data_IF_656182892487
#
_entry.id   IF_656182892487
#
_cell.length_a   1.000
_cell.length_b   1.000
_cell.length_c   1.000
_cell.angle_alpha   90.00
_cell.angle_beta   90.00
_cell.angle_gamma   90.00
#
_symmetry.space_group_name_H-M   'P 1'
#
loop_
_entity.id
_entity.type
_entity.pdbx_description
1 polymer ?
#
# COMPACT_ATOMS: atom_id res chain seq x y z
N UNK A 1 -36.60 23.95 17.44
CA UNK A 1 -35.93 22.87 17.60
C UNK A 1 -35.76 22.57 15.65
N UNK A 2 -34.27 23.42 16.56
CA UNK A 2 -32.82 22.57 15.47
C UNK A 2 -33.08 22.83 13.76
N UNK A 3 -32.87 23.85 12.95
CA UNK A 3 -31.57 24.07 12.35
C UNK A 3 -30.35 24.05 12.43
N UNK A 4 -29.93 22.61 12.72
CA UNK A 4 -28.50 22.42 12.81
C UNK A 4 -28.12 22.70 11.02
N UNK A 5 -27.20 22.96 10.33
CA UNK A 5 -27.13 22.86 9.08
C UNK A 5 -26.72 21.46 8.80
N UNK A 6 -27.14 20.53 8.41
CA UNK A 6 -27.07 19.25 7.93
C UNK A 6 -25.88 19.31 7.37
N UNK A 7 -25.45 19.99 6.34
CA UNK A 7 -24.33 19.83 4.90
C UNK A 7 -23.76 21.53 5.02
N UNK A 8 -22.25 21.02 4.97
CA UNK A 8 -21.49 22.50 5.16
C UNK A 8 -20.58 22.59 3.36
N UNK A 9 -21.18 23.17 2.50
CA UNK A 9 -20.26 23.25 1.33
C UNK A 9 -19.07 24.77 1.46
N UNK A 10 -18.18 24.83 1.23
CA UNK A 10 -17.63 26.18 1.14
C UNK A 10 -16.47 25.65 -0.12
N UNK A 11 -16.30 26.67 -0.55
CA UNK A 11 -15.02 26.89 -1.53
C UNK A 11 -14.08 28.39 -1.59
N UNK A 12 -12.93 28.01 -1.14
CA UNK A 12 -12.25 29.04 -1.10
C UNK A 12 -10.91 29.06 -2.04
N UNK A 13 -10.11 30.20 -2.14
CA UNK A 13 -8.72 30.77 -2.82
C UNK A 13 -7.82 30.35 -1.93
N UNK A 14 -8.06 30.85 -1.05
CA UNK A 14 -6.68 30.91 -0.23
C UNK A 14 -7.27 30.59 1.33
N UNK A 15 -7.25 29.39 2.65
CA UNK A 15 -8.12 29.59 3.58
C UNK A 15 -7.17 28.12 4.54
N UNK A 16 -7.61 28.59 5.74
CA UNK A 16 -7.74 27.37 7.01
C UNK A 16 -9.13 27.20 7.08
N UNK A 17 -9.76 25.86 6.24
CA UNK A 17 -11.37 26.02 7.07
C UNK A 17 -11.57 24.31 8.27
N UNK A 18 -12.34 25.47 9.21
CA UNK A 18 -12.31 23.92 10.41
C UNK A 18 -13.77 23.75 9.96
N UNK A 19 -14.31 22.49 9.73
CA UNK A 19 -15.87 21.87 9.73
C UNK A 19 -16.71 20.74 10.75
N UNK A 20 -17.54 21.38 11.26
CA UNK A 20 -18.60 20.30 11.90
C UNK A 20 -20.01 20.45 11.43
N UNK A 21 -20.38 19.25 10.67
CA UNK A 21 -21.65 19.21 10.55
C UNK A 21 -22.01 17.56 10.32
N UNK A 22 -23.11 17.41 9.26
CA UNK A 22 -23.35 15.97 9.44
C UNK A 22 -22.78 15.25 8.18
N UNK A 23 -22.68 16.16 6.59
CA UNK A 23 -21.98 16.15 5.92
C UNK A 23 -21.36 17.29 5.67
N UNK A 24 -20.03 17.70 5.33
CA UNK A 24 -19.09 18.34 5.02
C UNK A 24 -17.93 17.75 3.35
N UNK A 25 -18.08 19.24 2.74
CA UNK A 25 -17.76 19.58 1.51
C UNK A 25 -16.53 20.91 1.23
N UNK A 26 -15.46 20.57 1.55
CA UNK A 26 -14.49 21.74 1.74
C UNK A 26 -13.66 21.73 0.66
N UNK A 27 -13.41 23.00 -0.41
CA UNK A 27 -12.50 22.63 -1.54
C UNK A 27 -11.74 24.19 -0.99
N UNK A 28 -10.22 24.31 -1.15
CA UNK A 28 -9.42 25.27 -1.46
C UNK A 28 -8.40 24.91 -2.79
N UNK A 29 -8.29 26.64 -3.34
CA UNK A 29 -7.14 26.13 -3.45
C UNK A 29 -5.55 26.03 -3.11
N UNK A 30 -5.55 26.86 -2.41
CA UNK A 30 -4.22 26.99 -1.34
C UNK A 30 -4.74 27.01 0.15
N UNK A 31 -4.00 25.96 0.68
CA UNK A 31 -4.90 25.82 2.53
C UNK A 31 -4.79 24.86 3.26
N UNK A 32 -5.25 25.01 4.29
CA UNK A 32 -5.06 23.37 5.05
C UNK A 32 -6.92 23.73 5.80
N UNK A 33 -7.04 22.17 5.67
CA UNK A 33 -8.53 21.63 5.59
C UNK A 33 -9.05 20.80 6.53
N UNK A 34 -9.57 20.89 8.02
CA UNK A 34 -9.37 20.14 8.99
C UNK A 34 -11.57 19.94 9.15
N UNK A 35 -11.50 18.59 9.08
CA UNK A 35 -12.89 18.22 9.00
C UNK A 35 -12.81 17.11 10.15
N UNK A 36 -14.38 17.29 10.68
CA UNK A 36 -14.85 16.45 11.57
C UNK A 36 -16.38 15.92 11.44
N UNK A 37 -17.08 15.22 10.59
CA UNK A 37 -18.56 14.43 10.50
C UNK A 37 -19.38 13.44 10.16
N UNK A 38 -19.77 12.76 9.57
CA UNK A 38 -20.54 11.64 9.25
C UNK A 38 -19.85 11.37 8.13
N UNK A 39 -20.08 12.05 7.00
CA UNK A 39 -19.31 12.51 5.84
C UNK A 39 -18.60 13.39 5.34
N UNK A 40 -16.86 12.79 4.86
CA UNK A 40 -16.01 14.51 4.88
C UNK A 40 -15.66 14.08 3.23
N UNK A 41 -15.40 15.18 2.62
CA UNK A 41 -14.88 15.25 1.00
C UNK A 41 -14.23 16.75 0.97
N UNK A 42 -13.07 16.61 1.27
CA UNK A 42 -11.89 17.98 0.94
C UNK A 42 -11.34 17.68 -0.50
N UNK A 43 -10.52 18.73 -0.66
CA UNK A 43 -10.33 18.79 -1.95
C UNK A 43 -9.09 20.08 -2.33
N UNK A 44 -8.19 19.94 -1.98
CA UNK A 44 -7.04 21.21 -2.40
C UNK A 44 -6.18 20.96 -3.76
N UNK A 45 -5.72 22.00 -4.00
CA UNK A 45 -4.78 22.03 -5.22
C UNK A 45 -3.16 22.19 -4.43
N UNK A 46 -3.13 22.78 -3.29
CA UNK A 46 -2.14 22.65 -2.65
C UNK A 46 -2.17 22.74 -1.06
N UNK A 47 -2.02 21.93 -0.87
CA UNK A 47 -2.41 21.95 1.24
C UNK A 47 -2.09 20.67 1.87
N UNK A 48 -2.63 20.64 2.97
CA UNK A 48 -2.65 19.18 3.70
C UNK A 48 -4.07 19.43 4.27
N UNK A 49 -5.30 18.25 4.37
CA UNK A 49 -6.05 17.75 4.85
C UNK A 49 -6.35 16.72 5.89
N UNK A 50 -6.96 17.17 6.95
CA UNK A 50 -6.83 16.34 7.89
C UNK A 50 -8.34 15.99 8.52
N UNK A 51 -8.66 14.36 8.42
CA UNK A 51 -10.54 14.45 8.74
C UNK A 51 -10.93 13.12 9.66
N UNK A 52 -12.12 13.89 10.47
CA UNK A 52 -12.19 12.23 11.49
C UNK A 52 -14.06 11.86 11.20
N UNK A 53 -14.12 11.04 10.56
CA UNK A 53 -15.17 10.60 10.20
C UNK A 53 -15.73 8.89 9.76
N UNK A 54 -16.84 8.63 9.54
CA UNK A 54 -17.29 7.26 9.13
C UNK A 54 -16.72 7.06 7.88
N UNK A 55 -17.33 7.95 6.44
CA UNK A 55 -16.91 7.78 5.45
C UNK A 55 -15.55 9.25 5.11
N UNK A 56 -14.53 9.20 4.37
CA UNK A 56 -13.52 9.79 4.45
C UNK A 56 -13.16 9.96 2.64
N UNK A 57 -13.24 11.64 2.12
CA UNK A 57 -12.68 11.60 1.01
C UNK A 57 -11.86 12.45 1.02
N UNK A 58 -10.14 12.51 1.08
CA UNK A 58 -9.48 13.73 0.30
C UNK A 58 -8.77 13.56 -0.71
N UNK A 59 -8.68 14.19 -1.33
CA UNK A 59 -7.99 14.53 -2.87
C UNK A 59 -6.83 15.92 -3.26
N UNK A 60 -5.83 15.44 -2.97
CA UNK A 60 -4.98 16.89 -3.55
C UNK A 60 -3.85 16.47 -4.46
N UNK A 61 -3.63 17.93 -4.96
CA UNK A 61 -2.45 17.71 -6.38
C UNK A 61 -1.17 17.54 -5.68
N UNK A 62 -1.45 18.37 -4.65
CA UNK A 62 0.17 18.91 -3.90
C UNK A 62 -0.03 18.94 -2.37
N UNK A 63 0.41 17.84 -1.58
CA UNK A 63 0.00 17.85 -0.31
C UNK A 63 0.19 16.60 0.56
N UNK A 64 -0.35 16.60 1.88
CA UNK A 64 -0.73 16.11 2.62
C UNK A 64 -1.90 15.34 3.30
N UNK A 65 -1.98 14.28 3.31
CA UNK A 65 -4.05 13.85 3.52
C UNK A 65 -4.20 12.75 4.63
N UNK A 66 -4.46 13.19 5.96
CA UNK A 66 -4.42 12.24 7.06
C UNK A 66 -5.52 11.81 7.88
N UNK A 67 -6.01 10.90 7.43
CA UNK A 67 -7.42 10.20 7.91
C UNK A 67 -7.38 9.34 9.36
N UNK A 68 -8.91 9.34 9.33
CA UNK A 68 -9.12 8.15 10.62
C UNK A 68 -10.86 8.23 10.78
N UNK A 69 -10.64 7.14 10.26
CA UNK A 69 -12.27 6.91 9.82
C UNK A 69 -12.96 5.45 9.84
N UNK A 70 -13.86 4.85 9.32
CA UNK A 70 -14.14 3.28 9.31
C UNK A 70 -13.74 3.39 7.61
N UNK A 71 -14.22 4.20 6.47
CA UNK A 71 -13.78 3.97 5.36
C UNK A 71 -13.13 5.58 4.63
N UNK A 72 -11.70 4.90 4.34
CA UNK A 72 -10.88 6.27 3.93
C UNK A 72 -10.47 5.92 2.41
N UNK A 73 -10.75 7.20 1.34
CA UNK A 73 -10.05 6.89 0.57
C UNK A 73 -9.15 8.35 0.53
N UNK A 74 -7.95 8.20 -0.31
CA UNK A 74 -6.60 9.47 0.04
C UNK A 74 -6.54 9.19 -1.72
N UNK A 75 -6.15 10.81 -2.33
CA UNK A 75 -5.90 10.85 -3.66
C UNK A 75 -4.75 11.74 -3.65
N UNK A 76 -3.60 11.76 -3.81
CA UNK A 76 -2.62 12.93 -4.64
C UNK A 76 -1.70 12.46 -5.53
N UNK A 77 -1.68 13.89 -6.33
CA UNK A 77 -0.54 13.85 -7.36
C UNK A 77 0.76 13.88 -6.71
N UNK A 78 0.98 14.89 -5.84
CA UNK A 78 2.55 14.31 -5.30
C UNK A 78 2.27 14.98 -3.82
N UNK A 79 2.54 13.75 -2.53
CA UNK A 79 2.21 14.15 -1.11
C UNK A 79 2.41 13.00 -0.40
N UNK A 80 2.11 13.02 0.61
CA UNK A 80 1.84 11.40 1.56
C UNK A 80 0.45 11.47 1.97
N UNK A 81 -0.05 10.28 2.40
CA UNK A 81 -1.37 10.01 2.59
C UNK A 81 -0.82 8.86 3.92
N UNK A 82 -1.65 9.40 5.03
CA UNK A 82 -1.29 8.70 6.09
C UNK A 82 -3.30 7.96 6.81
N UNK A 83 -3.53 7.00 6.85
CA UNK A 83 -4.81 6.52 7.04
C UNK A 83 -4.91 5.43 8.40
N UNK A 84 -5.84 5.73 9.10
CA UNK A 84 -6.95 4.79 10.13
C UNK A 84 -7.47 4.65 10.12
N UNK A 85 -7.95 3.02 9.63
CA UNK A 85 -9.37 2.64 9.52
C UNK A 85 -10.00 1.39 9.48
N UNK A 86 -10.92 1.17 9.18
CA UNK A 86 -10.92 -0.71 8.76
C UNK A 86 -10.54 -0.87 7.34
N UNK A 87 -11.18 0.06 6.49
CA UNK A 87 -11.15 -0.36 4.86
C UNK A 87 -10.59 1.25 4.49
N UNK A 88 -9.01 1.08 4.01
CA UNK A 88 -7.90 2.03 3.68
C UNK A 88 -8.04 1.74 1.75
N UNK A 89 -8.25 2.78 1.16
CA UNK A 89 -8.12 2.69 -0.30
C UNK A 89 -6.66 4.18 -0.09
N UNK A 90 -5.49 3.90 -0.30
CA UNK A 90 -4.36 5.72 -0.56
C UNK A 90 -3.97 5.40 -2.08
N UNK A 91 -3.68 6.48 -2.92
CA UNK A 91 -3.17 6.33 -4.54
C UNK A 91 -2.65 7.63 -4.35
N UNK A 92 -1.12 7.86 -4.89
CA UNK A 92 -0.72 8.35 -5.13
C UNK A 92 0.20 8.63 -6.64
N UNK A 93 0.26 9.70 -7.23
CA UNK A 93 1.64 9.07 -8.58
C UNK A 93 3.11 9.77 -7.92
N UNK A 94 3.47 10.42 -7.25
CA UNK A 94 4.82 10.64 -6.54
C UNK A 94 4.64 10.66 -5.14
N UNK A 95 5.07 9.93 -4.26
CA UNK A 95 4.84 9.91 -2.82
C UNK A 95 4.95 8.86 -1.80
N UNK A 96 4.51 8.46 -0.56
CA UNK A 96 4.33 7.56 0.26
C UNK A 96 3.26 7.36 0.69
N UNK A 97 2.61 6.47 1.09
CA UNK A 97 1.42 5.95 1.78
C UNK A 97 1.68 4.93 2.64
N UNK A 98 1.37 5.16 3.65
CA UNK A 98 1.50 4.71 5.03
C UNK A 98 0.11 4.29 5.66
N UNK A 99 -0.88 2.91 5.98
CA UNK A 99 -2.05 2.37 6.36
C UNK A 99 -2.21 1.39 7.48
N UNK A 100 -3.15 1.75 8.47
CA UNK A 100 -3.06 1.04 9.77
C UNK A 100 -4.77 0.27 9.80
N UNK A 101 -4.89 -0.58 9.05
CA UNK A 101 -6.35 -0.99 9.08
C UNK A 101 -6.87 -2.41 9.26
N UNK A 102 -8.10 -3.01 9.00
CA UNK A 102 -8.61 -4.33 8.37
C UNK A 102 -7.96 -4.70 7.21
N UNK A 103 -8.38 -4.14 6.35
CA UNK A 103 -7.90 -4.30 4.74
C UNK A 103 -7.26 -2.66 3.89
N UNK A 104 -6.46 -3.08 3.12
CA UNK A 104 -5.31 -2.14 2.89
C UNK A 104 -5.38 -2.40 1.19
N UNK A 105 -5.32 -1.47 0.42
CA UNK A 105 -5.04 -1.02 -1.06
C UNK A 105 -4.40 0.18 -1.12
N UNK A 106 -3.18 0.35 -2.05
CA UNK A 106 -2.21 0.86 -2.04
C UNK A 106 -1.58 0.99 -3.58
N UNK A 107 -1.06 2.07 -3.66
CA UNK A 107 -0.71 1.95 -5.17
C UNK A 107 -0.23 2.87 -5.36
N UNK A 108 0.96 3.20 -6.06
CA UNK A 108 1.63 4.75 -6.46
C UNK A 108 2.35 4.11 -8.02
N UNK A 109 2.59 5.06 -8.10
CA UNK A 109 3.38 4.96 -9.52
C UNK A 109 4.80 5.53 -9.15
N UNK A 110 5.31 6.04 -8.41
CA UNK A 110 6.58 6.39 -7.97
C UNK A 110 6.42 6.49 -6.51
N UNK A 111 7.34 5.70 -5.67
CA UNK A 111 6.59 6.25 -4.11
C UNK A 111 7.42 4.87 -3.37
N UNK A 112 6.87 5.09 -1.75
CA UNK A 112 6.87 4.36 -1.13
C UNK A 112 5.38 3.87 -0.34
N UNK A 113 5.10 2.71 -0.01
CA UNK A 113 3.85 1.93 0.74
C UNK A 113 4.03 1.14 1.62
N UNK A 114 3.74 1.34 2.60
CA UNK A 114 3.91 1.30 4.21
C UNK A 114 2.27 0.47 4.50
N UNK A 115 2.20 -0.74 4.90
CA UNK A 115 1.14 -1.31 5.61
C UNK A 115 0.88 -2.33 6.30
N UNK A 116 -0.04 -2.06 7.98
CA UNK A 116 0.07 -2.65 8.76
C UNK A 116 -1.59 -3.31 8.80
N UNK A 117 -1.89 -4.79 8.08
CA UNK A 117 -3.51 -5.08 8.06
C UNK A 117 -3.56 -6.55 8.80
N UNK A 118 -4.60 -6.69 8.42
CA UNK A 118 -5.39 -8.53 7.60
C UNK A 118 -4.50 -8.65 6.71
N UNK A 119 -5.32 -7.78 5.62
CA UNK A 119 -5.35 -8.02 4.09
C UNK A 119 -4.70 -6.91 4.16
N UNK A 120 -3.72 -6.98 2.47
CA UNK A 120 -2.50 -5.98 2.07
C UNK A 120 -2.52 -6.16 0.66
N UNK A 121 -3.14 -5.11 0.04
CA UNK A 121 -2.58 -5.02 -1.76
C UNK A 121 -1.47 -3.77 -1.87
N UNK A 122 -0.76 -3.95 -1.96
CA UNK A 122 0.45 -2.36 -2.86
C UNK A 122 0.86 -2.97 -3.96
N UNK A 123 0.74 -1.79 -4.44
CA UNK A 123 0.87 -1.79 -6.44
C UNK A 123 1.81 -0.82 -6.67
N UNK A 124 3.10 -0.77 -6.77
CA UNK A 124 4.04 -0.02 -7.30
C UNK A 124 4.53 0.10 -8.64
N UNK A 125 4.70 0.87 -9.87
CA UNK A 125 5.43 0.94 -10.92
C UNK A 125 7.15 1.39 -10.67
N UNK A 126 7.23 1.80 -9.77
CA UNK A 126 9.03 2.38 -8.89
C UNK A 126 8.62 2.33 -7.68
N UNK A 127 9.34 1.42 -6.75
CA UNK A 127 8.92 1.81 -5.32
C UNK A 127 9.92 0.74 -4.52
N UNK A 128 9.12 1.18 -3.28
CA UNK A 128 9.31 0.11 -2.03
C UNK A 128 7.55 -0.42 -1.49
N UNK A 129 8.00 -1.34 -1.15
CA UNK A 129 6.63 -1.79 -0.18
C UNK A 129 6.90 -2.37 0.21
N UNK A 130 6.78 -2.53 1.77
CA UNK A 130 6.56 -2.93 2.94
C UNK A 130 5.27 -3.45 3.87
N UNK A 131 4.94 -4.77 4.10
CA UNK A 131 3.76 -5.16 4.62
C UNK A 131 3.92 -6.09 5.82
N UNK A 132 3.29 -5.99 6.60
CA UNK A 132 2.49 -6.63 7.58
C UNK A 132 1.39 -6.79 7.94
N UNK A 133 0.80 -8.66 7.77
CA UNK A 133 -0.34 -8.87 7.62
C UNK A 133 -0.61 -10.14 8.23
N UNK A 134 -1.77 -10.72 7.81
CA UNK A 134 -2.09 -11.75 7.96
C UNK A 134 -2.06 -12.52 5.91
N UNK A 135 -2.45 -11.62 4.84
CA UNK A 135 -2.60 -11.78 3.74
C UNK A 135 -2.13 -10.66 2.60
N UNK A 136 -0.97 -11.11 2.27
CA UNK A 136 -0.39 -9.89 1.60
C UNK A 136 -0.36 -10.71 -0.26
N UNK A 137 -0.04 -9.28 -0.78
CA UNK A 137 -0.08 -9.24 -2.37
C UNK A 137 0.67 -8.19 -2.17
N UNK A 138 1.89 -7.90 -2.78
CA UNK A 138 2.86 -7.11 -3.42
C UNK A 138 3.26 -7.43 -4.91
N UNK A 139 3.40 -6.14 -5.35
CA UNK A 139 3.21 -6.20 -6.89
C UNK A 139 4.24 -4.75 -7.53
N UNK A 140 5.70 -5.39 -7.92
CA UNK A 140 5.94 -4.03 -8.27
C UNK A 140 7.05 -4.40 -9.89
N UNK A 141 6.63 -3.43 -10.60
CA UNK A 141 7.17 -3.25 -12.06
C UNK A 141 9.07 -3.00 -11.71
N UNK A 142 9.76 -2.30 -10.34
CA UNK A 142 10.99 -1.76 -10.31
C UNK A 142 10.93 -1.51 -8.80
N UNK A 143 11.47 -2.60 -7.84
CA UNK A 143 11.23 -2.00 -6.27
C UNK A 143 12.01 -3.13 -5.85
N UNK A 144 11.59 -3.32 -4.56
CA UNK A 144 12.18 -4.29 -3.50
C UNK A 144 10.61 -4.25 -2.55
N UNK A 145 10.71 -5.71 -2.56
CA UNK A 145 9.15 -5.81 -1.90
C UNK A 145 9.56 -6.74 -0.45
N UNK A 146 9.24 -5.89 1.02
CA UNK A 146 9.08 -7.07 1.91
C UNK A 146 8.27 -7.12 2.97
N UNK A 147 8.11 -8.91 3.47
CA UNK A 147 6.91 -8.98 3.48
C UNK A 147 7.01 -9.85 5.11
N UNK A 148 5.96 -9.94 5.53
CA UNK A 148 6.17 -10.55 7.07
C UNK A 148 4.54 -10.89 7.26
N UNK A 149 3.89 -12.32 6.98
CA UNK A 149 2.75 -12.50 6.76
C UNK A 149 2.62 -13.68 7.29
N UNK A 150 0.93 -14.48 6.87
CA UNK A 150 1.12 -15.70 6.85
C UNK A 150 1.04 -16.59 5.84
N UNK A 151 0.46 -16.11 4.55
CA UNK A 151 0.19 -16.22 3.28
C UNK A 151 0.87 -14.65 2.37
N UNK A 152 1.90 -14.88 1.44
CA UNK A 152 2.54 -14.11 0.74
C UNK A 152 2.28 -14.34 -0.58
N UNK A 153 2.21 -13.50 -1.39
CA UNK A 153 2.24 -13.37 -2.85
C UNK A 153 3.12 -12.32 -3.20
N UNK A 154 4.25 -12.29 -3.65
CA UNK A 154 5.50 -11.14 -4.36
C UNK A 154 5.58 -11.43 -5.97
N UNK A 155 5.81 -10.03 -6.62
CA UNK A 155 5.84 -10.06 -7.68
C UNK A 155 6.34 -8.98 -8.30
N UNK A 156 7.97 -8.72 -8.96
CA UNK A 156 8.15 -7.72 -9.47
C UNK A 156 9.23 -8.35 -10.91
N UNK A 157 8.89 -7.13 -11.55
CA UNK A 157 9.39 -7.50 -13.14
C UNK A 157 10.67 -7.32 -12.65
N UNK A 158 11.52 -6.27 -12.09
CA UNK A 158 13.13 -6.23 -11.47
C UNK A 158 13.07 -5.83 -10.11
N UNK A 159 13.70 -6.21 -9.60
CA UNK A 159 14.04 -6.24 -7.84
C UNK A 159 14.28 -7.22 -6.84
N UNK A 160 13.99 -7.20 -5.93
CA UNK A 160 14.33 -8.10 -5.20
C UNK A 160 12.77 -8.21 -3.88
N UNK A 161 12.59 -9.28 -3.53
CA UNK A 161 11.90 -9.91 -2.97
C UNK A 161 12.23 -10.71 -1.38
N UNK A 162 11.93 -10.11 -0.37
CA UNK A 162 12.39 -10.80 0.68
C UNK A 162 10.78 -10.83 1.63
N UNK A 163 11.20 -12.39 2.20
CA UNK A 163 9.96 -12.47 2.82
C UNK A 163 10.01 -13.74 4.22
N UNK A 164 9.45 -13.87 5.14
CA UNK A 164 9.29 -14.34 6.07
C UNK A 164 7.81 -14.62 6.57
N UNK A 165 7.29 -15.52 6.04
CA UNK A 165 5.69 -15.86 6.10
C UNK A 165 5.85 -17.42 6.43
N UNK A 166 4.59 -18.33 6.45
CA UNK A 166 4.01 -19.43 6.17
C UNK A 166 4.11 -20.01 5.00
N UNK A 167 3.33 -19.10 3.85
CA UNK A 167 3.24 -20.11 2.47
C UNK A 167 3.61 -18.71 1.63
N UNK A 168 4.79 -18.90 0.70
CA UNK A 168 5.39 -18.25 0.26
C UNK A 168 5.38 -18.03 -1.81
N UNK A 169 5.09 -17.52 -2.12
CA UNK A 169 4.71 -17.31 -3.67
C UNK A 169 5.92 -15.94 -3.80
N UNK A 170 7.18 -16.20 -4.48
CA UNK A 170 7.70 -15.09 -5.26
C UNK A 170 8.27 -15.38 -6.68
N UNK A 171 8.02 -14.32 -7.19
CA UNK A 171 8.34 -13.95 -8.72
C UNK A 171 8.48 -12.99 -9.40
N UNK A 172 9.84 -13.20 -9.43
CA UNK A 172 10.29 -11.86 -10.40
C UNK A 172 11.34 -12.80 -11.99
N UNK A 173 11.15 -11.65 -12.69
CA UNK A 173 11.51 -11.83 -14.01
C UNK A 173 12.98 -11.56 -13.94
N UNK A 174 13.68 -10.51 -13.42
CA UNK A 174 15.48 -10.16 -12.85
C UNK A 174 15.25 -9.67 -11.89
N UNK A 175 15.86 -10.68 -10.98
CA UNK A 175 15.93 -9.85 -9.42
C UNK A 175 16.81 -11.20 -8.71
N UNK A 176 16.42 -10.72 -7.25
CA UNK A 176 16.63 -11.86 -6.14
C UNK A 176 15.41 -11.76 -5.35
N UNK A 177 14.94 -13.50 -4.80
CA UNK A 177 14.68 -14.09 -3.98
C UNK A 177 14.50 -14.51 -2.56
N UNK A 178 14.50 -14.15 -1.92
CA UNK A 178 14.61 -14.68 -0.07
C UNK A 178 13.48 -14.87 0.39
N UNK A 179 13.42 -16.18 0.63
CA UNK A 179 12.10 -16.54 1.48
C UNK A 179 13.01 -17.53 2.90
N UNK A 180 11.89 -17.16 3.91
CA UNK A 180 11.66 -17.87 5.28
C UNK A 180 10.55 -18.52 5.62
N UNK A 181 10.70 -19.75 5.23
CA UNK A 181 8.90 -20.12 5.43
C UNK A 181 8.61 -21.65 5.24
N UNK A 182 7.60 -22.02 5.87
CA UNK A 182 7.15 -23.48 5.82
C UNK A 182 7.45 -24.06 4.00
N UNK A 183 6.20 -23.67 3.51
CA UNK A 183 5.84 -23.79 1.82
C UNK A 183 6.79 -22.37 1.16
N UNK A 184 7.62 -23.17 0.01
CA UNK A 184 8.01 -21.77 -0.87
C UNK A 184 7.76 -21.83 -2.22
N UNK A 185 7.41 -21.29 -3.09
CA UNK A 185 7.28 -21.40 -4.42
C UNK A 185 8.11 -20.09 -4.77
N UNK A 186 9.66 -20.31 -5.36
CA UNK A 186 10.06 -19.40 -6.24
C UNK A 186 10.26 -19.62 -7.76
N UNK A 187 9.83 -18.31 -8.31
CA UNK A 187 10.01 -18.26 -10.10
C UNK A 187 11.11 -17.45 -10.66
N UNK A 188 11.93 -17.51 -10.97
CA UNK A 188 12.79 -16.53 -11.42
C UNK A 188 13.61 -16.44 -13.15
N UNK A 189 13.15 -16.00 -13.77
CA UNK A 189 14.08 -15.97 -15.22
C UNK A 189 15.61 -15.89 -14.93
N UNK A 190 15.91 -14.77 -14.28
CA UNK A 190 17.13 -14.19 -14.31
C UNK A 190 17.72 -14.57 -13.17
N UNK A 191 18.37 -14.61 -12.26
CA UNK A 191 18.58 -14.21 -10.75
C UNK A 191 19.37 -15.14 -9.77
N UNK A 192 18.59 -14.55 -8.69
CA UNK A 192 18.88 -15.54 -6.94
C UNK A 192 18.17 -15.57 -6.46
N UNK A 193 18.05 -17.19 -6.10
CA UNK A 193 16.64 -18.13 -5.14
C UNK A 193 17.29 -18.22 -4.17
N UNK A 194 17.07 -17.52 -2.88
CA UNK A 194 17.99 -18.13 -1.73
C UNK A 194 16.23 -18.80 -0.48
N UNK A 195 16.19 -19.99 -0.82
CA UNK A 195 15.07 -20.41 0.19
C UNK A 195 15.22 -21.62 1.82
N UNK A 196 14.63 -21.15 2.34
CA UNK A 196 14.68 -21.67 4.05
C UNK A 196 13.39 -22.53 4.28
N UNK A 197 13.29 -23.33 3.91
CA UNK A 197 11.67 -23.91 4.29
C UNK A 197 11.59 -25.37 4.71
N UNK A 198 10.43 -25.81 4.84
CA UNK A 198 10.02 -27.09 5.00
C UNK A 198 9.84 -28.25 3.13
N UNK A 199 9.24 -27.67 2.35
CA UNK A 199 9.20 -27.64 1.57
C UNK A 199 8.98 -26.73 0.25
N UNK A 200 9.90 -26.52 -0.87
CA UNK A 200 10.49 -25.96 -1.59
C UNK A 200 10.26 -25.84 -3.03
N UNK A 201 9.63 -25.51 -4.22
CA UNK A 201 9.46 -25.20 -5.24
C UNK A 201 10.34 -23.93 -6.30
N UNK A 202 11.29 -24.50 -6.70
CA UNK A 202 12.67 -23.75 -7.43
C UNK A 202 12.19 -23.69 -9.00
N UNK A 203 11.37 -22.60 -9.73
CA UNK A 203 11.35 -22.33 -11.08
C UNK A 203 12.32 -21.48 -11.97
N UNK A 204 13.57 -22.24 -11.97
CA UNK A 204 14.49 -21.41 -12.99
C UNK A 204 14.86 -21.36 -14.16
N UNK A 205 15.58 -20.23 -14.95
CA UNK A 205 15.40 -20.21 -16.53
C UNK A 205 17.10 -20.18 -16.08
N UNK A 206 17.63 -19.22 -15.81
CA UNK A 206 19.43 -18.74 -15.69
C UNK A 206 19.47 -18.40 -14.42
N UNK A 207 19.67 -19.30 -13.09
CA UNK A 207 19.57 -18.40 -11.77
C UNK A 207 20.36 -19.33 -10.64
N UNK A 208 21.09 -18.84 -9.94
CA UNK A 208 21.59 -19.35 -9.03
C UNK A 208 20.81 -19.42 -7.77
N UNK A 209 20.92 -20.83 -7.12
CA UNK A 209 19.69 -21.14 -6.31
C UNK A 209 20.74 -21.70 -4.83
N UNK A 210 19.85 -21.33 -3.60
CA UNK A 210 20.65 -22.09 -2.53
C UNK A 210 19.37 -22.30 -1.82
N UNK A 211 18.87 -23.52 -1.67
CA UNK A 211 17.63 -24.22 -0.94
C UNK A 211 18.36 -24.91 0.32
N UNK A 212 18.02 -24.51 1.36
CA UNK A 212 17.72 -25.48 2.54
C UNK A 212 16.51 -25.98 2.99
N UNK A 213 15.75 -27.24 2.69
CA UNK A 213 14.68 -27.87 2.86
C UNK A 213 14.96 -29.24 2.50
N UNK A 214 13.69 -29.73 3.59
CA UNK A 214 13.47 -31.52 3.69
C UNK A 214 13.23 -31.52 1.90
N UNK A 215 12.28 -31.35 2.03
CA UNK A 215 11.93 -31.50 0.36
C UNK A 215 12.25 -30.11 -1.26
N UNK A 216 12.24 -30.73 -2.10
CA UNK A 216 12.68 -29.88 -3.18
C UNK A 216 12.47 -30.26 -4.89
N UNK A 217 11.58 -29.36 -5.18
CA UNK A 217 11.12 -29.63 -6.50
C UNK A 217 12.10 -28.38 -7.49
N UNK A 218 12.85 -29.10 -8.23
CA UNK A 218 13.80 -28.36 -9.09
C UNK A 218 13.42 -27.95 -10.44
N UNK A 219 13.32 -27.16 -11.10
CA UNK A 219 12.32 -27.20 -12.60
C UNK A 219 13.71 -25.85 -13.40
N UNK A 220 14.74 -26.38 -12.91
CA UNK A 220 15.51 -25.48 -13.58
C UNK A 220 16.16 -25.73 -15.08
N UNK A 221 16.14 -24.49 -16.14
CA UNK A 221 16.72 -24.89 -17.92
C UNK A 221 18.08 -24.72 -17.89
N UNK A 222 18.51 -23.80 -17.07
CA UNK A 222 19.89 -23.49 -16.89
C UNK A 222 20.77 -22.78 -15.65
N UNK A 223 21.44 -23.69 -14.82
CA UNK A 223 21.96 -23.18 -13.59
C UNK A 223 23.46 -23.74 -13.63
#
# INVERSE_FOLDING_TARGET
EDACSQDVILCCKYGREDAYSQDVILCCKYGREDACSQDVILCCKYGREDACSQDVILCCKYGREDACSQDVILCCKYGREDAYSQDVILCCKYGREDAYSQDVILCCKYGREDAYSRDVILCCKYGREDAYSRDVILCCKYGREDAYSQDVILCCKYGREDDYSRDVILCCQYGREDAYSQDVILCCKYGREDAYSQDVILCCKYCREDAYSQDVILCCQYG
#
